data_IF_471430580432
#
_entry.id   IF_471430580432
#
_cell.length_a   1.000
_cell.length_b   1.000
_cell.length_c   1.000
_cell.angle_alpha   90.00
_cell.angle_beta   90.00
_cell.angle_gamma   90.00
#
_symmetry.space_group_name_H-M   'P 1'
#
loop_
_entity.id
_entity.type
_entity.pdbx_description
1 polymer ?
#
# COMPACT_ATOMS: atom_id res chain seq x y z
N UNK A 1 16.08 17.11 14.09
CA UNK A 1 14.48 17.21 13.60
C UNK A 1 14.08 16.52 15.05
N UNK A 2 12.78 16.63 16.11
CA UNK A 2 12.67 15.77 16.76
C UNK A 2 11.15 15.17 16.80
N UNK A 3 10.91 13.74 16.70
CA UNK A 3 9.47 13.77 16.56
C UNK A 3 8.61 14.05 17.87
N UNK A 4 7.26 14.31 17.27
CA UNK A 4 6.22 13.98 18.41
C UNK A 4 6.21 12.86 19.19
N UNK A 5 5.48 12.52 20.38
CA UNK A 5 5.19 10.81 20.63
C UNK A 5 4.68 9.95 19.89
N UNK A 6 3.21 10.73 19.08
CA UNK A 6 2.62 10.39 18.19
C UNK A 6 3.35 10.44 16.85
N UNK A 7 3.93 10.89 16.29
CA UNK A 7 5.10 10.18 14.93
C UNK A 7 5.99 9.40 15.49
N UNK A 8 6.43 9.24 16.05
CA UNK A 8 7.69 8.11 17.01
C UNK A 8 6.59 6.91 16.64
N UNK A 9 5.81 6.72 17.84
CA UNK A 9 4.58 5.42 17.41
C UNK A 9 4.40 5.22 16.03
N UNK A 10 4.06 6.32 15.09
CA UNK A 10 3.27 5.86 13.68
C UNK A 10 4.93 5.62 13.02
N UNK A 11 6.10 6.09 12.96
CA UNK A 11 7.53 5.90 12.48
C UNK A 11 7.90 3.93 12.94
N UNK A 12 7.89 3.80 14.83
CA UNK A 12 7.59 2.69 14.94
C UNK A 12 7.21 1.60 13.95
N UNK A 13 5.30 1.63 13.98
CA UNK A 13 4.82 0.80 13.24
C UNK A 13 5.36 0.66 11.96
N UNK A 14 5.24 2.04 10.93
CA UNK A 14 6.23 2.08 9.60
C UNK A 14 7.03 1.33 9.42
N UNK A 15 8.38 1.08 10.13
CA UNK A 15 9.26 0.71 9.96
C UNK A 15 9.36 -0.80 10.31
N UNK A 16 8.09 -1.04 11.43
CA UNK A 16 8.03 -2.44 11.46
C UNK A 16 7.35 -2.89 10.34
N UNK A 17 6.76 -2.79 9.52
CA UNK A 17 5.99 -3.18 8.76
C UNK A 17 7.25 -3.26 7.28
N UNK A 18 8.06 -2.34 7.22
CA UNK A 18 9.26 -2.08 6.50
C UNK A 18 9.89 -3.51 6.42
N UNK A 19 10.79 -3.79 7.97
CA UNK A 19 11.18 -4.95 8.06
C UNK A 19 10.61 -5.90 7.86
N UNK A 20 9.19 -6.34 8.01
CA UNK A 20 8.25 -7.40 7.73
C UNK A 20 8.04 -7.71 6.55
N UNK A 21 8.19 -6.94 5.69
CA UNK A 21 7.84 -6.51 4.18
C UNK A 21 9.53 -7.20 3.95
N UNK A 22 10.61 -7.11 4.30
CA UNK A 22 11.75 -7.35 3.42
C UNK A 22 12.29 -8.70 4.15
N UNK A 23 11.31 -9.28 4.71
CA UNK A 23 11.44 -10.73 5.15
C UNK A 23 10.80 -11.34 4.19
N UNK A 24 9.36 -10.68 3.65
CA UNK A 24 8.59 -11.61 2.85
C UNK A 24 7.27 -11.47 4.15
N UNK A 25 6.08 -12.35 3.71
CA UNK A 25 5.15 -13.17 4.48
C UNK A 25 5.82 -14.57 4.50
N UNK A 26 5.32 -15.00 6.00
CA UNK A 26 5.04 -16.32 5.81
C UNK A 26 3.51 -17.42 5.18
N UNK A 27 3.95 -18.38 5.21
CA UNK A 27 2.70 -18.99 5.09
C UNK A 27 1.24 -18.72 6.04
N UNK A 28 1.53 -18.97 7.22
CA UNK A 28 0.74 -18.27 7.56
C UNK A 28 0.15 -17.02 7.63
N UNK A 29 1.20 -15.90 7.74
CA UNK A 29 0.20 -14.66 7.02
C UNK A 29 -0.77 -14.26 5.88
N UNK A 30 -0.14 -14.99 5.01
CA UNK A 30 -0.96 -15.55 3.71
C UNK A 30 -1.89 -15.96 4.04
N UNK A 31 -1.82 -17.38 4.63
CA UNK A 31 -3.01 -17.51 5.15
C UNK A 31 -4.38 -17.15 5.68
N UNK A 32 -3.88 -16.14 6.45
CA UNK A 32 -4.87 -15.68 7.36
C UNK A 32 -5.22 -14.23 6.56
N UNK A 33 -4.53 -14.00 5.57
CA UNK A 33 -5.13 -11.98 5.17
C UNK A 33 -6.12 -12.38 4.36
N UNK A 34 -6.77 -11.12 4.22
CA UNK A 34 -7.90 -10.88 3.63
C UNK A 34 -7.31 -10.76 1.81
N UNK A 35 -7.99 -10.99 1.04
CA UNK A 35 -7.95 -11.44 -0.54
C UNK A 35 -8.28 -9.84 -0.88
N UNK A 36 -7.94 -9.28 -1.86
CA UNK A 36 -7.82 -7.76 -2.00
C UNK A 36 -7.85 -8.81 -3.63
N UNK A 37 -9.40 -7.62 -4.78
CA UNK A 37 -9.52 -8.11 -5.87
C UNK A 37 -9.54 -7.26 -6.58
N UNK A 38 -9.92 -7.00 -8.20
CA UNK A 38 -9.81 -6.11 -8.72
C UNK A 38 -9.06 -5.10 -8.00
N UNK A 39 -7.89 -4.68 -7.83
CA UNK A 39 -6.96 -3.94 -6.98
C UNK A 39 -6.44 -2.89 -7.99
N UNK A 40 -6.26 -1.65 -7.34
CA UNK A 40 -5.42 -0.11 -8.24
C UNK A 40 -4.79 0.27 -7.08
N UNK A 41 -3.15 0.58 -7.10
CA UNK A 41 -2.98 1.50 -6.72
C UNK A 41 -2.89 3.28 -6.22
N UNK A 42 -3.20 3.87 -5.59
CA UNK A 42 -3.59 5.41 -5.87
C UNK A 42 -2.43 6.02 -4.57
N UNK A 43 -2.73 7.74 -4.54
CA UNK A 43 -2.17 8.26 -4.12
C UNK A 43 -3.29 8.90 -2.80
N UNK A 44 -3.34 8.70 -1.72
CA UNK A 44 -4.59 9.38 -0.78
C UNK A 44 -4.51 10.97 -0.75
N UNK A 45 -5.21 11.55 -0.20
CA UNK A 45 -5.60 13.29 -0.15
C UNK A 45 -4.22 13.59 0.94
N UNK A 46 -3.49 12.97 1.59
CA UNK A 46 -2.86 12.55 2.71
C UNK A 46 -1.26 12.59 2.09
N UNK A 47 -1.37 12.44 0.38
CA UNK A 47 -0.05 11.50 -0.27
C UNK A 47 0.27 10.22 0.59
N UNK A 48 -0.39 9.67 0.74
CA UNK A 48 0.30 8.30 1.20
C UNK A 48 0.01 7.20 -0.34
N UNK A 49 1.22 6.08 -0.04
CA UNK A 49 0.28 5.26 -1.25
C UNK A 49 -0.21 4.10 -0.54
N UNK A 50 -1.49 3.91 -1.51
CA UNK A 50 -2.41 2.90 -0.87
C UNK A 50 -2.90 2.05 -1.74
N UNK A 51 -3.77 0.76 -1.95
CA UNK A 51 -4.55 0.50 -2.82
C UNK A 51 -5.94 0.67 -2.16
N UNK A 52 -6.90 0.43 -3.50
CA UNK A 52 -8.14 0.35 -3.31
C UNK A 52 -8.63 -0.93 -4.24
N UNK A 53 -9.38 -1.48 -3.23
CA UNK A 53 -10.29 -2.56 -4.34
C UNK A 53 -11.53 -3.66 -3.65
N UNK A 54 -11.55 -4.30 -4.16
CA UNK A 54 -13.40 -5.56 -3.31
C UNK A 54 -12.62 -6.05 -2.45
N UNK A 55 -12.29 -6.31 -1.04
CA UNK A 55 -11.75 -7.03 -0.16
C UNK A 55 -12.81 -8.52 0.73
N UNK A 56 -12.35 -9.37 0.42
CA UNK A 56 -12.51 -10.45 1.03
C UNK A 56 -11.99 -10.74 2.52
N UNK A 57 -12.63 -11.34 3.32
CA UNK A 57 -12.48 -11.99 4.40
C UNK A 57 -11.72 -10.66 5.79
N UNK A 58 -12.22 -9.52 5.37
CA UNK A 58 -11.31 -8.45 6.21
C UNK A 58 -12.23 -8.71 7.90
N UNK A 59 -10.94 -8.91 8.54
CA UNK A 59 -11.74 -9.01 10.08
C UNK A 59 -12.33 -8.14 10.88
N UNK A 60 -12.07 -6.85 10.17
CA UNK A 60 -13.11 -5.70 10.79
C UNK A 60 -13.92 -4.90 10.01
N UNK A 61 -13.74 -5.64 8.57
CA UNK A 61 -14.96 -4.40 7.36
C UNK A 61 -15.78 -5.48 6.98
N UNK A 62 -15.14 -7.15 6.74
CA UNK A 62 -16.18 -8.24 5.88
C UNK A 62 -15.75 -7.73 4.92
N UNK A 63 -16.63 -8.62 3.95
CA UNK A 63 -16.36 -7.82 3.00
C UNK A 63 -16.94 -6.95 1.70
N UNK A 64 -16.09 -5.91 1.63
CA UNK A 64 -16.51 -4.31 0.85
C UNK A 64 -15.57 -4.15 -0.04
N UNK A 65 -15.99 -2.92 -0.33
CA UNK A 65 -14.77 -1.87 -1.60
C UNK A 65 -14.09 -0.92 -0.39
N UNK A 66 -12.55 -0.89 -0.22
CA UNK A 66 -11.53 -0.49 0.54
C UNK A 66 -10.79 0.15 0.17
N UNK A 67 -10.43 1.09 0.80
CA UNK A 67 -8.37 1.55 0.85
C UNK A 67 -7.95 0.99 1.78
N UNK A 68 -6.95 0.63 1.22
CA UNK A 68 -5.98 0.40 2.70
C UNK A 68 -5.91 1.14 3.44
N UNK A 69 -5.09 0.91 4.46
CA UNK A 69 -3.97 1.83 5.21
C UNK A 69 -2.78 1.45 4.27
N UNK A 70 -1.99 2.83 5.31
CA UNK A 70 -1.00 3.06 3.59
C UNK A 70 0.18 2.07 3.24
N UNK A 71 0.33 1.70 1.80
CA UNK A 71 0.87 0.33 1.38
C UNK A 71 2.61 1.12 1.57
N UNK A 72 3.64 -0.14 2.15
CA UNK A 72 4.94 0.12 2.15
C UNK A 72 5.77 -1.38 1.00
N UNK A 73 5.04 -2.60 0.82
CA UNK A 73 5.94 -3.07 -0.19
C UNK A 73 4.73 -4.23 -0.73
N UNK A 74 4.90 -4.11 -2.19
CA UNK A 74 4.23 -5.42 -2.94
C UNK A 74 4.90 -5.87 -3.85
N UNK A 75 4.19 -7.32 -4.25
CA UNK A 75 4.52 -8.26 -4.69
C UNK A 75 3.50 -9.09 -5.47
N UNK A 76 3.24 -8.38 -6.54
CA UNK A 76 1.90 -8.78 -7.09
C UNK A 76 1.89 -9.79 -7.88
N UNK A 77 3.29 -9.96 -8.71
CA UNK A 77 3.73 -11.68 -9.28
C UNK A 77 3.44 -12.59 -8.30
N UNK A 78 4.40 -12.20 -7.09
CA UNK A 78 3.92 -13.64 -5.69
C UNK A 78 2.59 -13.13 -5.28
N UNK A 79 1.51 -12.32 -5.28
CA UNK A 79 0.05 -12.64 -5.31
C UNK A 79 0.29 -11.61 -3.70
N UNK A 80 1.24 -10.64 -3.17
CA UNK A 80 0.64 -10.25 -1.22
C UNK A 80 1.72 -8.88 -2.25
N UNK A 81 1.00 -7.92 -0.60
CA UNK A 81 0.90 -6.83 -0.14
C UNK A 81 1.17 -6.53 1.18
N UNK A 82 1.94 -5.58 1.19
CA UNK A 82 2.46 -5.39 2.99
C UNK A 82 1.57 -3.45 3.18
N UNK A 83 0.87 -3.31 3.89
CA UNK A 83 0.04 -2.04 4.67
C UNK A 83 1.03 -2.20 6.00
N UNK A 84 0.73 -1.18 6.20
CA UNK A 84 1.15 -0.54 7.70
C UNK A 84 0.57 -1.27 8.67
N UNK A 85 -0.59 -1.74 8.32
CA UNK A 85 -1.99 -2.64 9.24
C UNK A 85 -1.78 -4.18 8.74
N UNK A 86 -1.71 -4.86 7.94
CA UNK A 86 -1.64 -5.95 7.44
C UNK A 86 -1.49 -6.58 6.56
N UNK A 87 -1.25 -7.82 6.15
CA UNK A 87 -0.85 -8.45 5.31
C UNK A 87 -2.24 -9.00 4.11
N UNK A 88 -1.85 -8.80 2.44
CA UNK A 88 -3.35 -8.75 1.76
C UNK A 88 -2.86 -9.62 1.27
N UNK A 89 -3.51 -10.73 0.43
CA UNK A 89 -3.53 -11.64 -0.83
C UNK A 89 -4.03 -10.96 -1.94
N UNK A 90 -3.20 -10.68 -3.01
CA UNK A 90 -3.61 -9.91 -4.19
C UNK A 90 -4.46 -11.33 -5.39
N UNK A 91 -5.42 -11.01 -5.28
CA UNK A 91 -6.00 -11.30 -6.53
C UNK A 91 -5.86 -10.56 -7.66
N UNK A 92 -6.62 -10.21 -9.05
CA UNK A 92 -6.32 -9.72 -10.04
C UNK A 92 -6.56 -8.41 -9.84
N UNK A 93 -5.33 -7.86 -10.62
CA UNK A 93 -5.58 -6.18 -10.78
C UNK A 93 -6.08 -5.83 -11.74
N UNK A 94 -7.37 -5.06 -11.29
CA UNK A 94 -8.41 -3.57 -12.40
C UNK A 94 -7.77 -4.05 -13.70
N UNK A 95 -6.80 -3.59 -13.88
CA UNK A 95 -7.07 -3.16 -15.07
C UNK A 95 -6.48 -4.64 -15.85
N UNK A 96 -6.38 -5.51 -15.05
CA UNK A 96 -6.17 -7.24 -15.77
C UNK A 96 -7.61 -7.14 -16.02
N UNK A 97 -8.26 -7.39 -14.95
CA UNK A 97 -10.31 -7.47 -14.88
C UNK A 97 -10.70 -6.48 -16.12
N UNK A 98 -10.45 -5.73 -15.91
CA UNK A 98 -10.48 -4.72 -17.70
C UNK A 98 -10.41 -5.21 -18.63
N UNK A 99 -8.98 -5.14 -19.33
CA UNK A 99 -8.38 -6.44 -20.57
C UNK A 99 -9.05 -7.51 -20.18
N UNK A 100 -9.65 -8.57 -19.62
CA UNK A 100 -9.83 -9.93 -19.90
C UNK A 100 -11.49 -9.70 -20.41
N UNK A 101 -11.98 -8.52 -19.55
CA UNK A 101 -14.12 -8.05 -19.75
C UNK A 101 -14.19 -7.73 -21.13
N UNK A 102 -13.07 -6.91 -22.10
CA UNK A 102 -13.01 -5.85 -23.20
C UNK A 102 -12.78 -7.59 -23.88
N UNK A 103 -11.64 -8.34 -23.89
CA UNK A 103 -11.22 -9.25 -24.62
C UNK A 103 -12.80 -10.20 -24.85
N UNK A 104 -13.20 -10.48 -24.04
CA UNK A 104 -14.53 -10.86 -23.69
C UNK A 104 -15.75 -10.28 -24.44
N UNK A 105 -15.86 -9.09 -24.39
CA UNK A 105 -17.29 -8.29 -25.01
C UNK A 105 -17.35 -8.13 -26.60
N UNK A 106 -16.53 -8.43 -27.39
CA UNK A 106 -15.90 -8.21 -28.58
C UNK A 106 -15.76 -6.44 -28.89
N UNK A 107 -15.91 -6.28 -29.97
CA UNK A 107 -15.07 -4.69 -30.56
C UNK A 107 -16.43 -3.76 -30.54
N UNK A 108 -16.25 -2.90 -29.17
CA UNK A 108 -16.93 -1.49 -28.96
C UNK A 108 -16.05 -0.41 -29.37
N UNK A 109 -16.88 0.81 -30.08
CA UNK A 109 -16.01 1.88 -29.40
C UNK A 109 -14.68 2.59 -27.91
N UNK A 110 -13.79 2.50 -28.89
CA UNK A 110 -12.98 3.07 -27.48
C UNK A 110 -12.89 3.89 -26.01
N UNK A 111 -14.25 3.54 -25.35
CA UNK A 111 -14.25 3.92 -24.16
C UNK A 111 -15.15 3.37 -23.33
N UNK A 112 -14.75 2.56 -22.60
CA UNK A 112 -15.52 1.56 -21.30
C UNK A 112 -13.70 1.92 -20.04
N UNK A 113 -14.88 2.48 -19.10
CA UNK A 113 -14.18 1.95 -17.74
C UNK A 113 -13.46 3.21 -16.75
N UNK A 114 -13.34 4.28 -17.72
CA UNK A 114 -12.28 5.17 -17.14
C UNK A 114 -13.32 6.02 -15.95
N UNK A 115 -14.70 5.90 -15.91
CA UNK A 115 -15.30 6.46 -15.41
C UNK A 115 -16.00 6.15 -14.44
N UNK A 116 -15.58 4.71 -13.75
CA UNK A 116 -16.12 4.01 -12.65
C UNK A 116 -15.35 4.38 -11.46
N UNK A 117 -14.06 4.90 -11.57
CA UNK A 117 -13.83 5.18 -9.91
C UNK A 117 -12.76 6.55 -9.67
N UNK A 118 -12.47 7.08 -10.04
CA UNK A 118 -12.17 8.32 -9.39
C UNK A 118 -12.54 9.07 -8.56
N UNK A 119 -11.93 8.33 -7.34
CA UNK A 119 -12.27 8.82 -5.95
C UNK A 119 -12.03 10.35 -5.60
N UNK A 120 -12.71 11.46 -5.55
CA UNK A 120 -12.59 12.49 -5.00
C UNK A 120 -11.07 12.48 -4.29
N UNK A 121 -10.16 13.52 -4.35
CA UNK A 121 -8.71 13.59 -3.96
C UNK A 121 -7.96 12.35 -3.95
N UNK A 122 -8.34 11.27 -4.56
CA UNK A 122 -7.02 10.19 -4.79
C UNK A 122 -6.69 10.10 -6.34
N UNK A 123 -5.77 10.10 -6.21
CA UNK A 123 -4.47 10.21 -7.65
C UNK A 123 -4.51 8.60 -8.37
N UNK A 124 -5.03 8.15 -8.71
CA UNK A 124 -4.58 6.50 -9.50
C UNK A 124 -3.24 6.34 -9.79
N UNK A 125 -2.74 5.60 -9.59
CA UNK A 125 -1.06 5.31 -10.39
C UNK A 125 -2.11 4.13 -11.68
N UNK A 126 -1.24 4.29 -12.66
CA UNK A 126 -1.81 3.33 -13.78
C UNK A 126 -0.46 2.42 -14.56
N UNK A 127 0.61 3.16 -14.29
CA UNK A 127 2.28 2.47 -14.17
C UNK A 127 2.13 1.46 -13.08
N UNK A 128 2.45 0.42 -12.86
CA UNK A 128 2.49 -0.84 -11.65
C UNK A 128 3.97 -0.62 -11.50
N UNK A 129 4.58 -0.34 -12.85
CA UNK A 129 6.48 -0.52 -12.88
C UNK A 129 6.79 0.63 -12.01
N UNK A 130 6.07 1.63 -11.87
CA UNK A 130 6.45 3.17 -11.23
C UNK A 130 6.22 2.43 -9.86
N UNK A 131 5.18 2.42 -9.29
CA UNK A 131 4.95 1.66 -7.96
C UNK A 131 6.08 1.27 -6.74
N UNK A 132 6.80 0.17 -7.48
CA UNK A 132 7.83 -0.06 -6.75
C UNK A 132 9.07 0.40 -6.60
N UNK A 133 9.09 2.16 -7.62
CA UNK A 133 10.20 2.77 -7.24
C UNK A 133 9.78 3.76 -6.20
N UNK A 134 8.49 4.18 -6.66
CA UNK A 134 7.98 5.09 -5.31
C UNK A 134 7.87 4.33 -3.69
N UNK A 135 7.72 3.55 -3.79
CA UNK A 135 7.63 2.53 -2.63
C UNK A 135 9.61 2.79 -1.64
N UNK A 136 9.90 1.74 -2.68
CA UNK A 136 11.62 2.37 -2.61
C UNK A 136 12.26 3.87 -1.97
N UNK A 137 11.77 4.76 -2.87
CA UNK A 137 11.58 6.00 -2.98
C UNK A 137 11.24 6.38 -0.77
N UNK A 138 10.20 5.94 -0.53
CA UNK A 138 9.54 6.44 0.67
C UNK A 138 9.72 5.55 1.51
N UNK A 139 10.62 4.35 1.33
CA UNK A 139 11.25 3.78 2.58
C UNK A 139 12.11 4.22 3.04
N UNK A 140 13.27 4.86 1.81
CA UNK A 140 14.63 5.43 2.06
C UNK A 140 14.39 6.49 2.95
N UNK A 141 13.33 7.74 2.65
CA UNK A 141 12.83 8.64 2.99
C UNK A 141 12.24 8.49 4.60
N UNK A 142 11.62 7.03 5.05
CA UNK A 142 11.72 7.31 6.41
C UNK A 142 12.68 6.79 7.29
N UNK A 143 13.38 5.84 6.64
CA UNK A 143 14.52 5.47 7.42
C UNK A 143 15.52 6.78 7.61
N UNK A 144 15.79 7.90 6.63
CA UNK A 144 16.80 8.99 6.49
C UNK A 144 15.92 9.83 8.47
N UNK A 145 14.85 10.07 7.91
CA UNK A 145 14.05 10.80 9.23
C UNK A 145 14.03 10.05 10.36
N UNK A 146 13.41 8.71 10.07
CA UNK A 146 14.00 8.38 11.57
C UNK A 146 15.48 8.46 12.09
N UNK A 147 17.02 8.40 11.57
CA UNK A 147 18.10 8.39 12.34
C UNK A 147 18.10 10.07 12.16
N UNK A 148 17.52 10.96 12.26
CA UNK A 148 18.01 12.26 12.28
C UNK A 148 16.76 12.46 13.55
N UNK A 149 15.26 12.05 13.70
CA UNK A 149 14.98 11.86 14.94
C UNK A 149 15.76 11.37 16.28
N UNK A 150 16.42 10.45 16.01
CA UNK A 150 16.85 9.56 16.89
C UNK A 150 18.51 10.17 17.57
N UNK A 151 19.06 10.97 16.44
CA UNK A 151 20.26 11.44 16.33
C UNK A 151 20.18 12.55 17.49
N UNK A 152 18.66 13.12 17.30
CA UNK A 152 18.76 14.50 17.68
C UNK A 152 18.41 14.37 18.95
N UNK A 153 17.73 13.51 19.52
CA UNK A 153 17.37 12.63 21.06
C UNK A 153 18.71 12.41 21.32
N UNK A 154 19.67 12.09 20.99
CA UNK A 154 20.73 11.38 21.53
C UNK A 154 21.59 12.37 21.91
N UNK A 155 21.60 13.80 21.20
CA UNK A 155 22.51 14.93 21.20
C UNK A 155 22.02 15.85 22.62
N UNK A 156 20.35 16.15 22.42
CA UNK A 156 19.85 16.85 23.57
C UNK A 156 19.78 15.66 25.11
N UNK A 157 20.41 14.46 24.90
CA UNK A 157 20.73 13.68 25.96
C UNK A 157 22.06 13.84 26.59
N UNK A 158 22.93 14.43 25.91
CA UNK A 158 24.16 14.68 26.19
C UNK A 158 24.94 15.99 26.52
N UNK A 159 23.73 16.72 26.50
CA UNK A 159 24.24 18.38 27.03
C UNK A 159 22.82 18.73 28.36
N UNK A 160 22.13 17.54 28.41
CA UNK A 160 21.76 18.05 30.07
C UNK A 160 22.08 16.84 30.95
#
# INVERSE_FOLDING_TARGET
MEFTSEQRIWFDRVLAAVAAAETGPSDADIASAPALDRWRPAISPQGHLILWGTVSGHPILGDNHITTSQLIAINAAAGWARTVSRWYRLAQPLAAFESDLMASMGPRPAEPARMLFELPGFQSIEDLELLPRLLAAYIRRVRELDAMDRASRLAAKQTG
#
